data_IF_376661175031
#
_entry.id   IF_376661175031
#
_cell.length_a   1.000
_cell.length_b   1.000
_cell.length_c   1.000
_cell.angle_alpha   90.00
_cell.angle_beta   90.00
_cell.angle_gamma   90.00
#
_symmetry.space_group_name_H-M   'P 1'
#
loop_
_entity.id
_entity.type
_entity.pdbx_description
1 polymer ?
#
# COMPACT_ATOMS: atom_id res chain seq x y z
N UNK A 1 33.06 6.14 -1.62
CA UNK A 1 31.34 6.44 -1.11
C UNK A 1 30.92 5.18 -0.50
N UNK A 2 30.58 4.77 0.97
CA UNK A 2 30.21 3.73 1.59
C UNK A 2 29.17 3.15 1.22
N UNK A 3 28.53 2.26 1.02
CA UNK A 3 27.40 1.25 0.05
C UNK A 3 26.62 1.78 1.30
N UNK A 4 26.28 2.35 2.25
CA UNK A 4 25.16 2.90 3.04
C UNK A 4 24.90 3.99 2.95
N UNK A 5 26.05 4.95 2.08
CA UNK A 5 25.82 6.46 1.79
C UNK A 5 24.88 6.27 0.47
N UNK A 6 24.62 5.28 -0.12
CA UNK A 6 24.32 4.97 -1.31
C UNK A 6 22.87 4.66 -1.36
N UNK A 7 22.90 3.42 -0.20
CA UNK A 7 21.44 2.51 0.58
C UNK A 7 20.42 4.15 0.60
N UNK A 8 21.07 4.85 1.93
CA UNK A 8 20.28 5.88 2.27
C UNK A 8 19.91 6.99 1.83
N UNK A 9 20.94 7.34 0.25
CA UNK A 9 20.16 8.19 -0.06
C UNK A 9 19.45 8.02 -0.97
N UNK A 10 19.04 6.88 -1.54
CA UNK A 10 18.27 5.93 -2.75
C UNK A 10 17.12 6.23 -1.61
N UNK A 11 16.88 5.80 -0.21
CA UNK A 11 15.86 5.58 0.61
C UNK A 11 15.27 6.73 1.02
N UNK A 12 15.75 7.85 1.29
CA UNK A 12 15.81 9.49 1.50
C UNK A 12 15.09 9.80 0.04
N UNK A 13 15.22 9.63 -0.48
CA UNK A 13 14.59 10.29 -1.99
C UNK A 13 13.45 9.62 -1.96
N UNK A 14 13.23 8.55 -2.28
CA UNK A 14 12.01 8.00 -2.28
C UNK A 14 10.79 7.96 -1.31
N UNK A 15 11.61 7.77 0.00
CA UNK A 15 10.65 7.84 1.00
C UNK A 15 10.18 9.76 1.55
N UNK A 16 11.11 10.58 1.03
CA UNK A 16 10.88 11.85 1.28
C UNK A 16 9.53 12.28 0.18
N UNK A 17 10.06 11.98 -0.78
CA UNK A 17 8.89 12.32 -1.92
C UNK A 17 7.12 11.20 -1.15
N UNK A 18 7.25 10.39 -1.04
CA UNK A 18 6.53 9.35 0.32
C UNK A 18 5.54 9.98 0.71
N UNK A 19 6.37 10.83 1.85
CA UNK A 19 5.82 11.58 3.20
C UNK A 19 5.17 12.90 2.54
N UNK A 20 5.89 13.40 1.85
CA UNK A 20 5.50 14.74 1.11
C UNK A 20 4.03 14.18 0.52
N UNK A 21 3.99 13.31 -0.50
CA UNK A 21 2.77 12.88 -0.92
C UNK A 21 1.42 12.31 0.00
N UNK A 22 1.67 11.23 0.80
CA UNK A 22 1.04 10.98 1.45
C UNK A 22 0.68 12.28 2.94
N UNK A 23 1.24 12.78 3.69
CA UNK A 23 0.58 13.34 4.42
C UNK A 23 -0.31 15.02 3.15
N UNK A 24 0.11 14.80 2.36
CA UNK A 24 -0.56 16.08 1.17
C UNK A 24 -2.05 15.49 1.53
N UNK A 25 -2.00 13.97 0.85
CA UNK A 25 -3.57 13.89 0.44
C UNK A 25 -4.35 13.62 2.11
N UNK A 26 -3.63 13.00 2.79
CA UNK A 26 -3.76 13.08 4.65
C UNK A 26 -4.99 14.11 4.72
N UNK A 27 -3.77 15.73 5.19
CA UNK A 27 -4.16 16.64 5.68
C UNK A 27 -4.97 17.74 4.30
N UNK A 28 -5.17 17.63 3.32
CA UNK A 28 -5.21 18.34 2.20
C UNK A 28 -6.87 18.18 1.51
N UNK A 29 -6.71 16.95 1.18
CA UNK A 29 -7.81 15.83 0.33
C UNK A 29 -9.69 16.88 1.23
N UNK A 30 -10.04 17.24 0.11
CA UNK A 30 -11.07 17.99 0.44
C UNK A 30 -12.37 17.24 1.12
N UNK A 31 -12.63 17.73 2.25
CA UNK A 31 -14.20 16.66 2.67
C UNK A 31 -15.19 17.04 1.49
N UNK A 32 -15.57 17.81 0.72
CA UNK A 32 -16.25 17.46 -0.43
C UNK A 32 -15.88 16.59 -1.31
N UNK A 33 -15.12 15.88 -1.57
CA UNK A 33 -14.70 14.88 -2.36
C UNK A 33 -16.18 13.25 -1.89
N UNK A 34 -16.44 12.54 -2.36
CA UNK A 34 -17.58 12.09 -1.98
C UNK A 34 -17.47 11.28 -0.85
N UNK A 35 -18.21 11.89 0.21
CA UNK A 35 -17.79 11.67 1.39
C UNK A 35 -17.10 10.36 2.34
N UNK A 36 -17.86 8.88 1.66
CA UNK A 36 -17.05 7.85 1.79
C UNK A 36 -15.89 7.67 1.28
N UNK A 37 -15.73 7.94 -0.24
CA UNK A 37 -14.77 7.48 -1.40
C UNK A 37 -13.29 8.38 -0.27
N UNK A 38 -13.51 9.70 -0.08
CA UNK A 38 -12.34 10.34 0.52
C UNK A 38 -12.01 10.35 2.04
N UNK A 39 -12.82 9.55 2.70
CA UNK A 39 -12.70 8.63 3.69
C UNK A 39 -11.82 7.70 3.64
N UNK A 40 -11.83 7.12 3.00
CA UNK A 40 -11.74 5.39 2.28
C UNK A 40 -9.65 5.81 2.08
N UNK A 41 -9.79 6.74 1.00
CA UNK A 41 -8.40 7.57 0.35
C UNK A 41 -7.56 8.60 1.57
N UNK A 42 -8.07 8.68 2.92
CA UNK A 42 -7.78 9.17 3.20
C UNK A 42 -6.66 7.97 4.41
N UNK A 43 -7.51 6.81 4.62
CA UNK A 43 -7.40 5.91 5.54
C UNK A 43 -6.32 4.95 4.85
N UNK A 44 -6.16 4.93 3.58
CA UNK A 44 -5.12 4.15 2.99
C UNK A 44 -3.93 5.30 2.72
N UNK A 45 -4.26 6.54 2.55
CA UNK A 45 -2.92 7.22 2.84
C UNK A 45 -2.20 7.67 4.07
N UNK A 46 -2.92 7.76 5.50
CA UNK A 46 -2.56 7.68 6.88
C UNK A 46 -1.72 5.67 6.23
N UNK A 47 -1.99 4.63 6.08
CA UNK A 47 -1.24 3.98 6.11
C UNK A 47 -0.16 3.69 5.24
N UNK A 48 0.07 4.29 4.47
CA UNK A 48 1.36 4.94 3.40
C UNK A 48 1.95 5.80 3.86
N UNK A 49 1.36 6.81 4.69
CA UNK A 49 2.63 7.98 5.30
C UNK A 49 2.65 7.66 6.90
N UNK A 50 2.58 6.43 7.39
CA UNK A 50 3.18 5.48 8.41
C UNK A 50 4.52 5.04 7.93
N UNK A 51 4.12 4.36 6.90
CA UNK A 51 5.34 3.54 6.74
C UNK A 51 6.42 4.36 5.50
N UNK A 52 6.29 5.31 4.93
CA UNK A 52 7.27 6.03 4.40
C UNK A 52 7.86 7.16 5.31
N UNK A 53 7.30 7.47 6.43
CA UNK A 53 7.57 8.40 7.68
C UNK A 53 8.59 7.22 8.22
N UNK A 54 7.95 6.22 8.73
CA UNK A 54 9.01 5.39 9.63
C UNK A 54 10.53 4.86 8.50
N UNK A 55 10.06 4.98 7.55
CA UNK A 55 11.41 4.89 6.72
C UNK A 55 12.28 5.75 6.73
N UNK A 56 11.79 7.07 6.77
CA UNK A 56 12.54 8.54 6.30
C UNK A 56 12.98 8.85 7.80
N UNK A 57 12.69 8.78 8.72
CA UNK A 57 12.74 9.58 9.79
C UNK A 57 13.52 8.23 10.59
N UNK A 58 13.61 6.69 10.65
CA UNK A 58 14.04 5.90 11.38
C UNK A 58 15.23 4.56 10.38
N UNK A 59 14.58 4.28 9.69
CA UNK A 59 15.30 3.50 9.02
C UNK A 59 16.52 4.14 7.91
N UNK A 60 16.10 5.75 7.69
CA UNK A 60 17.08 5.97 6.58
C UNK A 60 18.34 7.09 7.35
N UNK A 61 18.02 7.22 8.70
CA UNK A 61 19.12 7.73 9.82
C UNK A 61 20.46 6.58 10.29
N UNK A 62 18.84 5.11 10.52
CA UNK A 62 19.28 3.94 11.20
C UNK A 62 20.85 3.39 10.01
N UNK A 63 20.65 3.64 8.70
CA UNK A 63 21.53 3.53 7.70
C UNK A 63 22.73 4.78 7.49
N UNK A 64 22.45 5.28 7.22
CA UNK A 64 23.14 6.38 7.21
C UNK A 64 24.11 6.59 8.29
N UNK A 65 23.68 6.49 9.51
CA UNK A 65 24.54 6.29 10.51
C UNK A 65 25.16 5.86 11.32
N UNK A 66 24.81 4.07 10.55
CA UNK A 66 25.09 2.78 11.36
C UNK A 66 24.40 2.77 12.84
N UNK A 67 23.34 3.03 13.32
CA UNK A 67 22.83 3.43 14.59
C UNK A 67 22.46 1.60 15.08
N UNK A 68 23.26 1.07 15.93
CA UNK A 68 23.37 -0.46 15.97
C UNK A 68 21.99 -0.61 16.75
N UNK A 69 21.56 0.50 18.04
CA UNK A 69 20.38 0.19 18.77
C UNK A 69 19.04 -0.09 18.02
N UNK A 70 19.13 0.67 16.64
CA UNK A 70 17.52 0.35 16.00
C UNK A 70 17.56 -0.62 15.43
N UNK A 71 19.25 -0.71 14.87
CA UNK A 71 19.35 -1.96 14.49
C UNK A 71 18.79 -3.39 14.62
N UNK A 72 19.68 -3.40 15.87
CA UNK A 72 19.58 -4.64 16.91
C UNK A 72 17.76 -4.93 17.01
N UNK A 73 16.96 -3.71 17.71
CA UNK A 73 15.54 -3.70 17.42
C UNK A 73 14.78 -3.41 16.45
N UNK A 74 15.10 -3.54 14.77
CA UNK A 74 14.65 -3.17 13.80
C UNK A 74 13.00 -4.13 13.65
N UNK A 75 13.25 -4.58 14.01
CA UNK A 75 11.80 -5.76 14.55
C UNK A 75 10.60 -4.63 15.22
N UNK A 76 10.97 -3.99 15.59
CA UNK A 76 9.77 -3.13 16.61
C UNK A 76 9.69 -1.93 15.25
N UNK A 77 10.51 -1.97 14.54
CA UNK A 77 10.56 -0.80 13.17
C UNK A 77 9.38 -1.21 12.30
N UNK A 78 9.72 -2.34 11.56
CA UNK A 78 9.00 -3.25 11.10
C UNK A 78 7.51 -3.05 11.44
N UNK A 79 7.59 -3.36 12.59
CA UNK A 79 6.00 -4.02 13.06
C UNK A 79 5.32 -2.39 12.78
N UNK A 80 5.90 -1.11 13.02
CA UNK A 80 5.07 0.13 12.52
C UNK A 80 4.73 -0.04 10.89
N UNK A 81 5.62 -0.32 9.90
CA UNK A 81 6.05 -0.67 8.44
C UNK A 81 4.63 -1.20 8.17
N UNK A 82 4.85 -2.51 8.56
CA UNK A 82 3.96 -3.64 8.52
C UNK A 82 2.34 -3.35 8.78
N UNK A 83 2.64 -2.33 9.69
CA UNK A 83 1.15 -1.89 10.14
C UNK A 83 0.45 -0.95 9.45
N UNK A 84 1.45 0.02 8.47
CA UNK A 84 1.05 0.86 7.61
C UNK A 84 1.02 -0.01 6.69
N UNK A 85 1.53 -0.83 6.05
CA UNK A 85 1.04 -1.61 4.47
C UNK A 85 -0.20 -2.33 4.78
N UNK A 86 -0.75 -2.71 5.73
CA UNK A 86 -1.98 -3.80 6.24
C UNK A 86 -2.62 -2.96 6.13
N UNK A 87 -2.88 -1.93 6.48
CA UNK A 87 -3.98 -0.47 6.64
C UNK A 87 -4.13 -0.28 5.09
N UNK A 88 -2.92 -0.21 4.61
CA UNK A 88 -2.81 0.37 2.87
C UNK A 88 -3.58 -0.44 2.08
N UNK A 89 -3.42 -1.87 2.40
CA UNK A 89 -3.94 -2.68 1.66
C UNK A 89 -5.30 -3.65 1.71
N UNK A 90 -6.18 -3.04 3.00
CA UNK A 90 -7.34 -3.17 3.26
C UNK A 90 -8.37 -1.79 3.15
N UNK A 91 -7.56 -1.09 3.17
CA UNK A 91 -8.10 0.23 2.44
C UNK A 91 -8.51 0.18 1.34
N UNK A 92 -7.72 -0.27 0.19
CA UNK A 92 -7.33 -0.69 -1.20
C UNK A 92 -8.92 -1.49 -1.56
N UNK A 93 -8.82 -2.42 -0.63
CA UNK A 93 -10.09 -3.13 -0.89
C UNK A 93 -11.02 -2.66 -0.29
N UNK A 94 -11.49 -1.62 0.65
CA UNK A 94 -12.48 -1.18 0.79
C UNK A 94 -12.99 -0.37 -0.48
N UNK A 95 -11.85 0.33 -0.97
CA UNK A 95 -11.84 1.35 -2.07
C UNK A 95 -12.46 0.75 -3.68
N UNK A 96 -11.94 -0.07 -3.44
CA UNK A 96 -12.38 -1.18 -4.79
C UNK A 96 -13.84 -1.76 -4.13
N UNK A 97 -14.18 -2.32 -3.35
CA UNK A 97 -15.87 -2.20 -3.30
C UNK A 97 -17.04 -0.96 -3.65
N UNK A 98 -15.95 -0.11 -2.79
CA UNK A 98 -16.43 1.85 -2.62
C UNK A 98 -17.18 1.94 -4.18
N UNK A 99 -16.29 1.45 -4.85
CA UNK A 99 -16.19 1.94 -6.54
C UNK A 99 -17.01 1.37 -6.99
N UNK A 100 -17.22 -0.28 -6.91
CA UNK A 100 -17.94 -1.08 -7.51
C UNK A 100 -19.45 -0.87 -7.46
N UNK A 101 -20.24 -0.58 -6.22
CA UNK A 101 -20.85 0.05 -5.52
C UNK A 101 -21.66 1.43 -6.07
N UNK A 102 -20.79 2.00 -6.17
CA UNK A 102 -20.71 3.75 -6.96
C UNK A 102 -21.44 3.58 -8.34
N UNK A 103 -20.35 2.50 -8.91
CA UNK A 103 -21.00 1.96 -10.69
C UNK A 103 -22.28 1.03 -10.84
N UNK A 104 -21.88 0.07 -9.80
CA UNK A 104 -23.23 -0.90 -10.15
C UNK A 104 -24.28 -0.95 -9.97
N UNK A 105 -24.98 0.18 -8.94
CA UNK A 105 -25.98 1.26 -8.50
C UNK A 105 -26.29 2.63 -7.85
N UNK A 106 -25.39 3.26 -8.80
CA UNK A 106 -25.92 4.94 -8.63
C UNK A 106 -26.73 5.52 -7.83
N UNK A 107 -28.04 4.86 -8.09
CA UNK A 107 -29.33 5.05 -7.22
C UNK A 107 -29.54 4.74 -6.41
N UNK A 108 -28.93 3.72 -6.03
CA UNK A 108 -28.57 3.27 -4.39
C UNK A 108 -27.14 3.63 -3.89
N UNK A 109 -26.23 4.01 -4.23
CA UNK A 109 -25.31 4.06 -3.83
C UNK A 109 -25.71 5.22 -2.26
N UNK A 110 -25.92 6.15 -2.24
CA UNK A 110 -26.17 6.81 -1.11
C UNK A 110 -26.98 5.93 -0.07
N UNK A 111 -27.65 4.66 -0.11
CA UNK A 111 -28.61 3.91 0.85
C UNK A 111 -27.41 3.16 0.87
N UNK A 112 -26.55 2.68 0.37
CA UNK A 112 -25.60 1.47 0.47
C UNK A 112 -24.30 2.01 1.20
N UNK A 113 -23.91 2.78 0.97
CA UNK A 113 -22.74 3.46 1.65
C UNK A 113 -23.09 5.02 2.71
N UNK A 114 -23.48 4.90 3.71
CA UNK A 114 -23.16 6.16 4.31
C UNK A 114 -21.72 6.28 5.15
N UNK A 115 -21.84 7.56 5.37
CA UNK A 115 -20.37 7.88 6.49
C UNK A 115 -20.32 7.04 7.88
N UNK A 116 -21.34 6.67 8.10
CA UNK A 116 -21.26 5.67 9.62
C UNK A 116 -20.68 4.80 9.38
N UNK A 117 -21.29 4.13 8.30
CA UNK A 117 -20.86 2.60 7.86
C UNK A 117 -19.45 2.69 6.95
N UNK A 118 -18.79 3.81 6.69
CA UNK A 118 -17.71 3.65 5.98
C UNK A 118 -16.68 3.76 7.37
N UNK A 119 -17.16 4.71 8.06
CA UNK A 119 -16.12 5.24 9.53
C UNK A 119 -16.02 3.53 10.20
N UNK A 120 -17.33 2.86 10.29
CA UNK A 120 -17.47 1.31 10.69
C UNK A 120 -16.50 0.17 10.14
N UNK A 121 -16.70 0.46 8.75
CA UNK A 121 -15.65 -0.16 7.81
C UNK A 121 -13.92 -0.03 8.00
N UNK A 122 -13.82 0.99 8.29
CA UNK A 122 -12.11 1.20 8.68
C UNK A 122 -12.01 0.87 9.44
N UNK A 123 -12.86 1.20 10.73
CA UNK A 123 -11.95 0.75 12.61
C UNK A 123 -12.32 -0.76 12.48
N UNK A 124 -13.30 -1.25 11.81
CA UNK A 124 -12.39 -3.12 11.75
C UNK A 124 -11.82 -3.43 11.00
N UNK A 125 -11.39 -2.98 9.61
CA UNK A 125 -10.39 -3.12 8.95
C UNK A 125 -8.97 -2.77 9.78
N UNK A 126 -8.84 -1.82 10.01
CA UNK A 126 -7.64 -1.03 11.12
C UNK A 126 -7.34 -2.10 12.24
N UNK A 127 -8.66 -2.32 13.14
CA UNK A 127 -8.48 -3.60 14.16
C UNK A 127 -7.44 -4.67 13.53
N UNK A 128 -8.58 -5.28 12.67
CA UNK A 128 -8.00 -6.06 12.04
C UNK A 128 -6.03 -6.34 12.09
N UNK A 129 -6.10 -5.03 10.96
CA UNK A 129 -4.28 -5.05 10.79
C UNK A 129 -3.76 -4.78 12.08
N UNK A 130 -3.70 -4.12 12.86
CA UNK A 130 -3.38 -4.04 14.49
C UNK A 130 -3.26 -5.75 14.81
N UNK A 131 -4.18 -6.69 14.86
CA UNK A 131 -4.57 -7.90 15.35
C UNK A 131 -3.62 -8.45 14.63
N UNK A 132 -3.65 -8.48 13.53
CA UNK A 132 -2.75 -9.63 12.60
C UNK A 132 -1.37 -8.91 12.68
N UNK A 133 -1.06 -7.82 12.83
CA UNK A 133 0.95 -7.44 12.94
C UNK A 133 0.99 -7.82 14.47
N UNK A 134 0.18 -7.80 14.79
CA UNK A 134 -0.16 -8.10 16.78
C UNK A 134 0.58 -9.87 16.73
N UNK A 135 -0.27 -10.47 15.92
CA UNK A 135 0.05 -12.02 16.21
C UNK A 135 1.34 -12.88 15.27
N UNK A 136 1.47 -11.88 14.45
CA UNK A 136 3.42 -11.93 13.31
C UNK A 136 4.13 -12.19 14.66
N UNK A 137 3.70 -10.66 15.39
CA UNK A 137 5.05 -10.11 16.41
C UNK A 137 4.96 -11.42 17.32
N UNK A 138 4.24 -11.79 17.97
CA UNK A 138 3.99 -12.79 19.34
C UNK A 138 4.18 -14.11 18.23
N UNK A 139 4.31 -14.58 17.66
CA UNK A 139 4.24 -15.82 17.07
C UNK A 139 6.15 -15.97 16.64
N UNK A 140 6.94 -15.50 17.20
CA UNK A 140 8.25 -15.29 17.18
C UNK A 140 9.30 -15.08 15.77
N UNK A 141 8.09 -15.02 15.33
CA UNK A 141 8.87 -14.77 13.35
C UNK A 141 9.03 -13.56 12.88
N UNK A 142 10.01 -12.98 13.68
CA UNK A 142 10.94 -11.46 13.34
C UNK A 142 11.38 -10.98 12.00
N UNK A 143 10.27 -9.81 11.75
CA UNK A 143 10.95 -9.11 10.28
C UNK A 143 11.51 -8.40 10.87
N UNK A 144 13.65 -8.68 10.13
CA UNK A 144 14.69 -7.20 10.59
C UNK A 144 15.79 -6.75 9.66
N UNK A 145 16.50 -6.09 10.27
CA UNK A 145 16.87 -5.06 9.02
C UNK A 145 18.10 -6.31 8.80
N UNK A 146 18.55 -6.78 7.47
CA UNK A 146 19.68 -7.60 7.35
C UNK A 146 20.48 -6.14 6.92
N UNK A 147 22.04 -5.74 7.30
CA UNK A 147 23.04 -4.64 6.63
C UNK A 147 23.75 -5.36 5.89
N UNK A 148 23.56 -6.97 5.95
CA UNK A 148 24.41 -7.06 4.55
C UNK A 148 23.82 -7.27 3.57
N UNK A 149 22.16 -6.99 3.28
CA UNK A 149 21.43 -7.27 1.79
C UNK A 149 21.06 -6.31 2.28
N UNK A 150 20.99 -5.13 3.12
CA UNK A 150 20.73 -3.96 2.80
C UNK A 150 18.51 -4.14 2.87
N UNK A 151 18.57 -4.77 3.43
CA UNK A 151 17.03 -5.40 3.50
C UNK A 151 15.90 -5.87 4.62
N UNK A 152 15.04 -5.79 4.99
CA UNK A 152 14.19 -6.23 6.05
C UNK A 152 13.55 -8.21 5.63
N UNK A 153 14.22 -9.17 6.58
CA UNK A 153 14.51 -10.32 6.16
C UNK A 153 13.15 -11.07 7.25
N UNK A 154 12.56 -12.24 6.70
CA UNK A 154 11.89 -12.73 8.33
C UNK A 154 12.76 -14.05 8.69
N UNK A 155 13.04 -14.22 9.84
CA UNK A 155 13.65 -15.34 10.66
C UNK A 155 13.44 -15.64 9.79
N UNK A 156 14.53 -16.83 9.72
CA UNK A 156 14.71 -18.19 8.96
C UNK A 156 14.30 -19.57 9.77
N UNK A 157 13.48 -20.15 10.26
CA UNK A 157 13.28 -21.08 10.52
C UNK A 157 12.07 -21.51 9.75
N UNK A 158 12.04 -22.77 9.57
CA UNK A 158 11.25 -24.09 8.58
C UNK A 158 9.53 -23.28 9.19
N UNK A 159 9.05 -23.08 10.01
CA UNK A 159 8.35 -22.36 10.89
C UNK A 159 7.57 -21.05 10.30
N UNK A 160 8.83 -19.80 10.31
CA UNK A 160 8.58 -18.68 9.89
C UNK A 160 8.59 -18.62 8.39
N UNK A 161 9.44 -19.35 7.96
CA UNK A 161 8.99 -19.50 6.04
C UNK A 161 7.69 -19.73 5.75
N UNK A 162 7.23 -20.88 6.27
CA UNK A 162 6.03 -21.45 6.31
C UNK A 162 4.97 -20.24 6.88
N UNK A 163 5.06 -19.90 7.63
CA UNK A 163 4.19 -18.60 8.30
C UNK A 163 4.00 -17.29 7.12
N UNK A 164 5.66 -16.83 6.71
CA UNK A 164 5.66 -15.61 6.21
C UNK A 164 4.92 -15.96 4.90
N UNK A 165 5.04 -17.07 3.97
CA UNK A 165 4.66 -17.74 2.86
C UNK A 165 3.35 -17.74 2.49
N UNK A 166 2.45 -18.35 3.77
CA UNK A 166 0.99 -18.24 3.73
C UNK A 166 0.19 -16.93 4.12
N UNK A 167 0.73 -16.79 4.97
CA UNK A 167 0.45 -15.64 6.28
C UNK A 167 0.46 -14.35 5.40
N UNK A 168 1.73 -14.40 4.89
CA UNK A 168 1.85 -12.97 4.37
C UNK A 168 1.51 -12.84 2.43
N UNK A 169 2.62 -13.75 2.23
CA UNK A 169 2.65 -13.98 0.47
C UNK A 169 1.21 -13.95 0.07
N UNK A 170 0.92 -15.09 0.19
CA UNK A 170 -0.35 -15.97 0.15
C UNK A 170 -1.47 -14.96 0.12
N UNK A 171 -1.90 -14.35 1.56
CA UNK A 171 -2.49 -13.56 2.01
C UNK A 171 -2.59 -12.32 1.02
N UNK A 172 -1.84 -11.59 0.94
CA UNK A 172 -1.38 -10.22 0.31
C UNK A 172 -2.15 -10.45 -0.99
N UNK A 173 -1.04 -11.35 -1.76
CA UNK A 173 -1.67 -11.69 -3.41
C UNK A 173 -3.11 -12.30 -3.42
N UNK A 174 -3.98 -12.55 -3.09
CA UNK A 174 -5.15 -13.20 -3.11
C UNK A 174 -6.18 -11.82 -2.88
N UNK A 175 -6.11 -11.01 -1.91
CA UNK A 175 -6.44 -9.87 -1.67
C UNK A 175 -5.82 -8.61 -2.86
N UNK A 176 -4.97 -8.57 -3.18
CA UNK A 176 -4.74 -8.05 -4.05
C UNK A 176 -5.57 -8.92 -5.96
N UNK A 177 -5.34 -9.68 -5.98
CA UNK A 177 -5.89 -10.04 -7.08
C UNK A 177 -7.27 -9.65 -7.31
N UNK A 178 -7.85 -9.90 -5.97
CA UNK A 178 -9.75 -9.58 -5.61
C UNK A 178 -9.97 -8.44 -6.35
N UNK A 179 -8.79 -7.39 -5.59
CA UNK A 179 -8.86 -6.04 -6.01
C UNK A 179 -9.13 -5.87 -7.41
N UNK A 180 -8.26 -6.10 -8.26
CA UNK A 180 -7.91 -5.73 -9.65
C UNK A 180 -9.08 -6.82 -10.71
N UNK A 181 -9.70 -7.54 -9.86
CA UNK A 181 -10.78 -7.95 -10.23
C UNK A 181 -11.81 -7.24 -10.57
N UNK A 182 -12.27 -6.78 -9.30
CA UNK A 182 -13.53 -5.61 -8.66
C UNK A 182 -13.18 -4.42 -9.82
N UNK A 183 -11.73 -3.86 -10.03
CA UNK A 183 -11.99 -2.57 -10.28
C UNK A 183 -11.93 -2.87 -11.99
N UNK A 184 -11.16 -4.07 -12.51
CA UNK A 184 -11.74 -4.32 -13.63
C UNK A 184 -13.13 -4.24 -13.92
N UNK A 185 -14.22 -5.09 -13.26
CA UNK A 185 -15.17 -4.88 -13.22
C UNK A 185 -15.69 -3.79 -13.42
N UNK A 186 -15.08 -2.89 -12.51
CA UNK A 186 -16.21 -1.26 -11.90
C UNK A 186 -16.00 -0.71 -13.58
N UNK A 187 -14.53 -0.61 -13.88
CA UNK A 187 -14.07 0.15 -15.25
C UNK A 187 -15.32 -0.52 -16.33
N UNK A 188 -15.29 -1.85 -16.82
CA UNK A 188 -16.35 -2.54 -17.53
C UNK A 188 -17.37 -2.00 -17.32
N UNK A 189 -17.91 -1.77 -16.25
CA UNK A 189 -19.42 -1.42 -15.79
C UNK A 189 -19.68 0.50 -16.21
N UNK A 190 -18.39 1.02 -15.66
CA UNK A 190 -18.48 1.92 -15.85
C UNK A 190 -18.53 2.57 -17.48
N UNK A 191 -17.83 2.06 -18.32
CA UNK A 191 -17.86 2.06 -19.72
C UNK A 191 -18.90 1.72 -20.12
N UNK A 192 -19.44 0.93 -20.31
CA UNK A 192 -20.60 0.12 -20.62
C UNK A 192 -21.94 1.44 -20.39
N UNK A 193 -21.80 1.95 -19.01
CA UNK A 193 -22.77 2.44 -18.77
C UNK A 193 -22.54 4.35 -19.60
N UNK A 194 -21.53 4.68 -19.50
CA UNK A 194 -21.26 5.69 -20.82
C UNK A 194 -21.66 5.76 -21.98
N UNK A 195 -21.36 4.20 -22.78
CA UNK A 195 -21.86 3.80 -23.95
C UNK A 195 -23.47 4.55 -24.62
N UNK A 196 -23.97 3.88 -23.18
CA UNK A 196 -25.52 4.12 -23.45
C UNK A 196 -26.23 5.38 -22.86
N UNK A 197 -25.75 6.05 -21.84
CA UNK A 197 -25.53 7.44 -22.11
C UNK A 197 -24.90 8.72 -23.15
N UNK A 198 -25.81 8.71 -24.27
CA UNK A 198 -26.25 9.98 -25.31
C UNK A 198 -25.14 11.37 -24.10
N UNK A 199 -24.28 11.43 -24.62
CA UNK A 199 -23.67 12.77 -23.79
C UNK A 199 -22.67 14.12 -24.55
N UNK A 200 -23.22 15.02 -24.08
CA UNK A 200 -22.21 16.40 -24.68
C UNK A 200 -20.90 16.55 -24.10
N UNK A 201 -20.45 17.54 -24.41
CA UNK A 201 -18.66 17.45 -24.04
C UNK A 201 -18.62 17.62 -22.40
N UNK A 202 -19.45 18.28 -21.68
CA UNK A 202 -19.13 17.93 -20.27
C UNK A 202 -19.38 16.90 -19.48
N UNK A 203 -20.39 16.37 -20.00
CA UNK A 203 -20.45 14.89 -19.51
C UNK A 203 -18.75 13.50 -19.98
N UNK A 204 -18.46 13.72 -21.30
CA UNK A 204 -17.17 13.01 -21.38
C UNK A 204 -16.09 13.75 -20.63
N UNK A 205 -16.08 14.59 -20.44
CA UNK A 205 -15.16 14.96 -19.64
C UNK A 205 -14.89 14.83 -18.11
N UNK A 206 -15.50 14.74 -17.26
CA UNK A 206 -16.29 13.92 -16.28
C UNK A 206 -15.85 12.12 -16.32
N UNK A 207 -16.18 12.17 -17.69
CA UNK A 207 -16.00 10.46 -17.87
C UNK A 207 -14.72 9.69 -17.53
N UNK A 208 -13.57 10.55 -18.65
CA UNK A 208 -12.33 10.50 -18.40
C UNK A 208 -11.50 10.59 -17.12
N UNK A 209 -11.94 11.73 -16.76
CA UNK A 209 -11.20 11.55 -15.52
C UNK A 209 -11.61 10.54 -14.18
N UNK A 210 -12.76 9.85 -14.14
CA UNK A 210 -13.64 8.92 -13.43
C UNK A 210 -12.62 7.30 -14.22
N UNK A 211 -12.52 7.24 -15.22
CA UNK A 211 -11.96 6.57 -16.00
C UNK A 211 -10.21 5.84 -15.44
N UNK A 212 -9.80 7.48 -15.64
CA UNK A 212 -8.28 7.98 -15.67
C UNK A 212 -7.53 6.96 -14.17
N UNK A 213 -8.91 7.25 -12.96
CA UNK A 213 -8.68 7.23 -11.54
C UNK A 213 -9.08 5.75 -11.42
N UNK A 214 -9.57 5.29 -12.10
CA UNK A 214 -9.83 3.59 -11.91
C UNK A 214 -8.87 2.79 -12.87
N UNK A 215 -8.30 3.16 -13.91
CA UNK A 215 -6.94 2.82 -14.44
C UNK A 215 -5.58 2.67 -13.55
N UNK A 216 -5.61 4.22 -12.71
CA UNK A 216 -4.81 4.10 -11.75
C UNK A 216 -4.40 2.97 -10.55
N UNK A 217 -5.77 2.90 -9.90
CA UNK A 217 -5.76 1.80 -9.06
C UNK A 217 -5.64 0.09 -9.73
N UNK A 218 -6.10 0.08 -11.02
CA UNK A 218 -5.62 -1.43 -11.12
C UNK A 218 -3.95 -1.22 -11.57
N UNK A 219 -3.18 0.06 -12.20
CA UNK A 219 -1.46 -0.41 -11.81
C UNK A 219 -1.28 -0.29 -10.83
N UNK A 220 -1.62 0.36 -10.05
CA UNK A 220 -1.53 0.08 -8.58
C UNK A 220 -1.11 -1.43 -7.94
N UNK A 221 -2.25 -2.10 -8.25
CA UNK A 221 -2.65 -2.98 -7.89
C UNK A 221 -1.74 -4.19 -8.52
N UNK A 222 -1.16 -3.80 -9.51
CA UNK A 222 -0.58 -5.18 -10.63
C UNK A 222 0.86 -4.35 -9.90
N UNK A 223 1.55 -3.09 -9.60
CA UNK A 223 2.48 -3.21 -8.79
C UNK A 223 2.93 -3.35 -7.54
N UNK A 224 1.81 -3.77 -6.24
CA UNK A 224 1.47 -4.38 -5.54
C UNK A 224 1.92 -5.32 -5.38
N UNK A 225 1.50 -6.11 -6.12
CA UNK A 225 1.30 -8.17 -6.99
C UNK A 225 2.93 -8.05 -7.49
N UNK A 226 4.04 -7.47 -8.21
CA UNK A 226 5.04 -7.52 -8.62
C UNK A 226 5.86 -7.11 -7.56
N UNK A 227 5.78 -6.23 -6.49
CA UNK A 227 6.44 -6.16 -5.76
C UNK A 227 6.37 -7.14 -4.56
N UNK A 228 5.29 -7.87 -4.29
CA UNK A 228 5.27 -9.25 -3.56
C UNK A 228 5.90 -10.26 -4.24
N UNK A 229 6.21 -10.45 -5.68
CA UNK A 229 6.88 -11.95 -6.11
C UNK A 229 8.02 -11.31 -6.22
N UNK A 230 8.87 -10.32 -6.60
CA UNK A 230 9.60 -9.69 -6.46
C UNK A 230 10.37 -10.25 -5.07
N UNK A 231 9.54 -9.97 -4.06
CA UNK A 231 10.50 -10.29 -2.76
C UNK A 231 10.55 -11.95 -2.63
N UNK A 232 9.24 -12.55 -2.60
CA UNK A 232 9.18 -13.48 -2.04
C UNK A 232 9.85 -15.00 -3.27
N UNK A 233 9.35 -14.87 -4.40
CA UNK A 233 10.16 -15.53 -5.57
C UNK A 233 11.50 -15.02 -5.91
N UNK A 234 11.49 -14.06 -6.69
CA UNK A 234 12.65 -13.21 -7.12
C UNK A 234 13.58 -13.34 -6.60
N UNK A 235 13.47 -12.35 -5.18
CA UNK A 235 14.82 -12.27 -4.18
C UNK A 235 15.72 -13.47 -3.94
N UNK A 236 15.16 -14.34 -3.38
CA UNK A 236 15.41 -15.80 -3.03
C UNK A 236 16.39 -16.30 -3.94
N UNK A 237 16.26 -16.07 -5.18
CA UNK A 237 17.01 -17.05 -6.45
C UNK A 237 18.07 -15.88 -6.77
N UNK A 238 18.44 -14.49 -7.00
CA UNK A 238 19.65 -14.19 -6.60
C UNK A 238 20.08 -13.85 -5.84
N UNK A 239 21.59 -14.23 -6.30
CA UNK A 239 22.61 -13.67 -5.48
C UNK A 239 23.45 -12.48 -5.31
N UNK A 240 23.16 -11.51 -6.37
CA UNK A 240 23.19 -9.78 -6.15
C UNK A 240 22.64 -9.06 -5.30
N UNK A 241 23.45 -9.14 -4.31
CA UNK A 241 23.13 -8.21 -3.33
C UNK A 241 22.13 -7.05 -3.78
N UNK A 242 22.79 -5.63 -4.50
CA UNK A 242 21.86 -4.98 -4.97
C UNK A 242 20.83 -4.98 -5.52
N UNK A 243 20.87 -5.98 -6.67
CA UNK A 243 19.58 -6.95 -6.99
C UNK A 243 18.32 -7.02 -6.10
N UNK A 244 18.77 -7.71 -4.62
CA UNK A 244 18.15 -8.02 -3.92
C UNK A 244 17.51 -6.71 -3.44
N UNK A 245 18.33 -5.94 -2.90
CA UNK A 245 18.03 -4.35 -2.33
C UNK A 245 16.68 -3.68 -3.59
N UNK A 246 17.04 -3.50 -4.32
CA UNK A 246 16.16 -3.37 -5.73
C UNK A 246 14.83 -3.88 -5.75
N UNK A 247 15.12 -5.40 -5.63
CA UNK A 247 13.76 -6.02 -5.83
C UNK A 247 12.37 -6.27 -4.55
N UNK A 248 13.45 -5.61 -3.11
CA UNK A 248 12.87 -5.77 -1.75
C UNK A 248 12.43 -4.15 -1.36
N UNK A 249 13.86 -3.78 -0.71
CA UNK A 249 13.45 -2.38 -0.43
C UNK A 249 13.04 -1.31 -0.88
N UNK A 250 13.82 -0.55 -2.14
CA UNK A 250 13.39 -0.05 -3.29
C UNK A 250 12.08 -0.14 -3.44
N UNK A 251 11.80 -1.37 -4.30
CA UNK A 251 9.99 -1.95 -4.75
C UNK A 251 9.14 -0.98 -3.50
N UNK A 252 9.20 -1.72 -2.61
CA UNK A 252 8.37 -1.79 -0.93
C UNK A 252 8.51 -0.22 -0.72
N UNK A 253 9.09 0.48 -0.86
CA UNK A 253 10.01 1.98 -0.86
C UNK A 253 8.90 2.96 -1.61
N UNK A 254 9.10 2.35 -2.80
CA UNK A 254 8.44 3.09 -4.09
C UNK A 254 7.13 3.03 -4.50
N UNK A 255 6.69 2.19 -3.77
CA UNK A 255 4.90 1.55 -3.91
C UNK A 255 3.88 2.45 -2.97
N UNK A 256 4.49 2.58 -1.76
CA UNK A 256 4.13 3.79 -0.83
C UNK A 256 4.38 5.25 -1.01
N UNK A 257 5.46 5.50 -1.64
CA UNK A 257 5.41 6.69 -2.61
C UNK A 257 4.39 6.51 -3.79
N UNK A 258 4.60 6.12 -4.19
CA UNK A 258 3.87 6.28 -5.47
C UNK A 258 2.22 6.23 -5.45
N UNK A 259 1.71 5.52 -4.67
CA UNK A 259 0.49 5.48 -3.77
C UNK A 259 0.32 6.78 -3.74
N UNK A 260 0.52 8.04 -2.68
CA UNK A 260 0.42 9.08 -2.12
C UNK A 260 0.33 10.19 -3.64
N UNK A 261 1.07 9.67 -4.69
CA UNK A 261 1.11 10.32 -5.91
C UNK A 261 -0.57 10.37 -6.83
N UNK A 262 -0.59 9.07 -6.88
CA UNK A 262 -1.51 8.73 -7.67
C UNK A 262 -3.09 9.21 -6.58
N UNK A 263 -3.00 9.07 -5.43
CA UNK A 263 -4.13 9.87 -4.80
C UNK A 263 -4.70 11.37 -4.81
N UNK A 264 -3.35 12.34 -5.84
CA UNK A 264 -3.02 13.66 -5.57
C UNK A 264 -3.87 14.15 -6.13
N UNK A 265 -4.46 13.24 -8.03
CA UNK A 265 -4.57 13.68 -9.09
C UNK A 265 -6.37 13.97 -8.81
#
# INVERSE_FOLDING_TARGET
MSEDLIVGGILFCISLLGVVSNWTVLLFLPKSIHKSFGTLTRNQAFGDALQTTTVFFVVVPMVLFDIQIIKTNSNLVSFVMLFGYEVSVLSHLLLSFNRLCAVSSPLKYHQLYSQRLTICMIVIANLYSLASILVLFASGCKYYWSSELHMFMYHVSNACVNFSFYGIFCKYLVIILIILMIDLFSIYTARQLYRQAHSGNVTKQINKKEVGLLVQTCLQGMLFSIELVCYFVVSPRVQNKWSQFFLTTVAFSTIHACDGYVLKQ
#
